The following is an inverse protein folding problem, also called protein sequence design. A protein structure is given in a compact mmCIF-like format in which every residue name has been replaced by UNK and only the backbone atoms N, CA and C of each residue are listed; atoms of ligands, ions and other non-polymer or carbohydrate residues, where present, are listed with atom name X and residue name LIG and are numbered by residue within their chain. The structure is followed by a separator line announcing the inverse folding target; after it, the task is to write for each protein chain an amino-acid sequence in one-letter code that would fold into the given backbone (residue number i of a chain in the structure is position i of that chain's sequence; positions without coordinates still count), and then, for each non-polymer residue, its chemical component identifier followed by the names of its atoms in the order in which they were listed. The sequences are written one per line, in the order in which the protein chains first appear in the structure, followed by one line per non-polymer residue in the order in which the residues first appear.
data_IF_309252888513
#
_entry.id   IF_309252888513
#
_cell.length_a   1.000
_cell.length_b   1.000
_cell.length_c   1.000
_cell.angle_alpha   90.00
_cell.angle_beta   90.00
_cell.angle_gamma   90.00
#
_symmetry.space_group_name_H-M   'P 1'
#
loop_
_entity.id
_entity.type
_entity.pdbx_description
1 polymer ?
#
# COMPACT_ATOMS: atom_id res chain seq x y z
N UNK A 1 -1.18 -13.01 29.07
CA UNK A 1 -0.28 -12.67 28.21
C UNK A 1 -0.82 -10.68 27.58
N UNK A 2 -0.19 -10.06 28.08
CA UNK A 2 -1.24 -8.69 28.37
C UNK A 2 -1.49 -8.31 26.71
N UNK A 3 -2.52 -7.94 26.63
CA UNK A 3 -3.05 -7.48 25.57
C UNK A 3 -1.84 -7.02 24.56
N UNK A 4 -1.82 -6.81 22.79
CA UNK A 4 -1.13 -6.51 22.60
C UNK A 4 -1.45 -4.54 21.93
N UNK A 5 -0.51 -4.26 22.40
CA UNK A 5 -0.96 -2.67 22.16
C UNK A 5 -0.92 -1.81 20.73
N UNK A 6 -0.08 -2.64 19.27
CA UNK A 6 0.22 -2.17 18.55
C UNK A 6 -0.02 -3.63 17.44
N UNK A 7 -1.11 -3.90 17.11
CA UNK A 7 -0.88 -5.33 16.33
C UNK A 7 -0.57 -5.20 14.79
N UNK A 8 -0.81 -4.32 14.06
CA UNK A 8 -0.15 -4.29 12.83
C UNK A 8 1.14 -4.10 12.68
N UNK A 9 2.04 -3.15 13.97
CA UNK A 9 3.62 -3.78 13.91
C UNK A 9 3.84 -4.63 14.13
N UNK A 10 3.25 -4.95 15.47
CA UNK A 10 3.17 -6.94 15.71
C UNK A 10 3.32 -7.94 14.71
N UNK A 11 2.07 -7.77 13.56
CA UNK A 11 1.52 -8.41 12.79
C UNK A 11 2.89 -8.86 11.81
N UNK A 12 3.49 -7.27 11.45
CA UNK A 12 4.24 -7.74 10.26
C UNK A 12 5.64 -7.79 10.64
N UNK A 13 5.80 -7.12 11.43
CA UNK A 13 7.47 -7.40 12.21
C UNK A 13 7.79 -9.38 12.58
N UNK A 14 6.62 -9.49 13.12
CA UNK A 14 6.95 -11.13 13.30
C UNK A 14 6.43 -12.08 12.00
N UNK A 15 6.08 -11.77 11.65
CA UNK A 15 5.58 -12.42 9.86
C UNK A 15 6.76 -12.37 9.32
N UNK A 16 7.68 -11.14 9.30
CA UNK A 16 9.26 -11.03 8.85
C UNK A 16 10.43 -11.34 9.27
N UNK A 17 9.88 -11.58 10.79
CA UNK A 17 10.94 -12.56 11.80
C UNK A 17 10.82 -14.00 11.32
N UNK A 18 9.68 -14.38 11.00
CA UNK A 18 9.78 -15.83 10.80
C UNK A 18 9.42 -16.53 12.19
N UNK A 19 10.04 -17.43 12.42
CA UNK A 19 10.27 -18.29 13.97
C UNK A 19 11.10 -17.52 14.89
N UNK A 20 11.78 -16.03 14.19
CA UNK A 20 13.09 -15.74 15.37
C UNK A 20 11.60 -15.01 16.59
N UNK A 21 12.54 -15.10 17.44
CA UNK A 21 11.83 -13.98 18.74
C UNK A 21 12.08 -12.68 18.13
N UNK A 22 11.68 -11.22 18.17
CA UNK A 22 12.61 -9.89 18.53
C UNK A 22 12.81 -9.18 20.00
N UNK A 23 13.58 -9.66 20.34
CA UNK A 23 13.99 -8.49 21.57
C UNK A 23 14.12 -7.72 21.35
N UNK A 24 13.90 -7.48 22.83
CA UNK A 24 13.68 -5.63 23.10
C UNK A 24 12.40 -5.20 22.63
N UNK A 25 11.43 -5.86 22.57
CA UNK A 25 10.03 -5.62 21.45
C UNK A 25 9.45 -4.13 22.57
N UNK A 26 9.53 -4.32 23.72
CA UNK A 26 9.02 -3.23 24.67
C UNK A 26 9.55 -1.77 24.61
N UNK A 27 10.70 -1.95 23.62
CA UNK A 27 11.26 -0.49 23.09
C UNK A 27 10.50 0.17 22.09
N UNK A 28 10.09 -0.82 20.81
CA UNK A 28 9.53 -0.89 19.60
C UNK A 28 7.93 -0.16 20.15
N UNK A 29 7.59 -1.11 20.97
CA UNK A 29 6.23 -0.85 21.41
C UNK A 29 5.68 0.69 22.25
N UNK A 30 6.55 0.72 23.17
CA UNK A 30 6.66 2.25 23.87
C UNK A 30 6.67 3.91 22.60
N UNK A 31 7.59 3.08 21.67
CA UNK A 31 7.87 4.34 19.99
C UNK A 31 6.74 4.30 19.51
N UNK A 32 6.17 2.99 19.18
CA UNK A 32 5.07 3.19 18.39
C UNK A 32 3.34 4.38 19.27
N UNK A 33 3.03 5.09 18.04
CA UNK A 33 2.14 5.86 18.32
C UNK A 33 1.06 5.36 17.49
N UNK A 34 -0.26 5.49 17.85
CA UNK A 34 -1.52 4.79 17.48
C UNK A 34 -2.10 6.53 16.36
N UNK A 35 -2.60 6.68 15.69
CA UNK A 35 -3.44 8.08 14.80
C UNK A 35 -4.34 7.22 13.62
N UNK A 36 -5.59 8.24 14.12
CA UNK A 36 -7.17 7.97 13.66
C UNK A 36 -6.76 9.23 12.70
N UNK A 37 -7.38 8.72 11.41
CA UNK A 37 -7.43 9.71 10.33
C UNK A 37 -8.71 9.98 9.52
N UNK A 38 -9.29 10.60 9.72
CA UNK A 38 -10.74 10.94 9.13
C UNK A 38 -10.45 10.50 7.53
N UNK A 39 -11.32 10.52 6.56
CA UNK A 39 -11.56 10.16 5.20
C UNK A 39 -10.92 11.45 4.85
N UNK A 40 -10.01 11.50 3.49
CA UNK A 40 -9.78 12.74 3.28
C UNK A 40 -8.77 13.64 3.95
N UNK A 41 -8.40 13.04 5.01
CA UNK A 41 -7.11 13.40 6.11
C UNK A 41 -5.88 13.24 5.56
N UNK A 42 -5.29 14.09 5.71
CA UNK A 42 -3.35 13.91 4.93
C UNK A 42 -2.69 13.30 6.24
N UNK A 43 -2.12 12.48 6.01
CA UNK A 43 -0.61 11.64 6.91
C UNK A 43 0.59 12.53 6.74
N UNK A 44 1.09 12.56 5.76
CA UNK A 44 2.10 13.73 5.33
C UNK A 44 2.17 14.16 4.06
N UNK A 45 2.70 15.34 3.92
CA UNK A 45 2.82 16.07 2.27
C UNK A 45 3.76 15.25 1.55
N UNK A 46 4.17 15.39 0.16
CA UNK A 46 5.29 15.52 -0.26
C UNK A 46 6.20 16.56 -0.16
N UNK A 47 7.48 16.41 0.10
CA UNK A 47 8.47 17.71 0.13
C UNK A 47 8.90 17.42 1.50
N UNK A 48 8.09 17.10 2.54
CA UNK A 48 8.52 17.87 4.23
C UNK A 48 9.56 16.03 4.70
N UNK A 49 10.23 17.01 5.82
CA UNK A 49 11.09 15.99 6.49
C UNK A 49 10.23 15.11 7.35
N UNK A 50 10.40 13.54 7.03
CA UNK A 50 9.24 12.61 7.69
C UNK A 50 9.60 11.16 7.87
N UNK A 51 11.11 10.93 8.75
CA UNK A 51 11.17 9.83 8.97
C UNK A 51 10.52 8.68 9.64
N UNK A 52 9.20 8.77 9.60
CA UNK A 52 8.65 7.31 9.92
C UNK A 52 8.26 6.66 9.36
N UNK A 53 7.81 5.14 9.58
CA UNK A 53 7.40 4.39 8.98
C UNK A 53 5.83 4.10 9.86
N UNK A 54 4.89 3.70 8.47
CA UNK A 54 3.94 3.30 9.29
C UNK A 54 3.34 1.97 8.75
N UNK A 55 2.56 1.29 9.90
CA UNK A 55 1.35 0.47 9.86
C UNK A 55 0.05 0.33 9.46
N UNK A 56 -0.88 -0.06 8.70
CA UNK A 56 -1.97 0.05 8.58
C UNK A 56 -2.74 -0.88 9.97
N UNK A 57 -3.39 0.10 10.71
CA UNK A 57 -4.11 -1.31 11.40
C UNK A 57 -5.49 -1.12 10.79
N UNK A 58 -6.42 -0.09 10.53
CA UNK A 58 -7.70 -0.43 10.00
C UNK A 58 -7.94 0.96 8.63
N UNK A 59 -8.72 1.25 7.69
CA UNK A 59 -8.93 1.94 6.37
C UNK A 59 -8.19 1.50 5.62
N UNK A 60 -7.91 2.33 4.17
CA UNK A 60 -7.39 2.76 3.21
C UNK A 60 -6.44 3.93 3.26
N UNK A 61 -5.80 3.75 2.49
CA UNK A 61 -4.65 5.07 2.17
C UNK A 61 -4.80 5.45 0.66
N UNK A 62 -4.19 6.05 0.02
CA UNK A 62 -3.37 6.22 -1.31
C UNK A 62 -2.80 7.33 -0.55
N UNK A 63 -1.35 6.46 -1.53
CA UNK A 63 -0.50 7.20 -1.93
C UNK A 63 0.37 7.81 -2.98
N UNK A 64 0.38 9.28 -3.53
CA UNK A 64 0.23 10.09 -4.71
C UNK A 64 1.35 11.06 -4.62
N UNK A 65 1.51 10.92 -5.86
CA UNK A 65 2.73 12.01 -6.44
C UNK A 65 1.68 12.93 -6.86
N UNK A 66 2.04 14.69 -6.66
CA UNK A 66 1.47 15.73 -6.95
C UNK A 66 2.61 16.62 -7.40
N UNK A 67 1.73 16.77 -9.07
CA UNK A 67 2.85 17.80 -10.14
C UNK A 67 2.54 19.46 -9.58
N UNK A 68 3.61 20.29 -10.16
CA UNK A 68 3.35 21.39 -9.94
C UNK A 68 2.10 22.18 -10.29
N UNK A 69 1.54 21.47 -11.20
CA UNK A 69 0.00 22.25 -12.00
C UNK A 69 -1.13 21.10 -11.10
N UNK A 70 -0.88 20.87 -9.95
CA UNK A 70 -2.10 20.07 -9.19
C UNK A 70 -2.51 18.78 -9.97
N UNK A 71 -2.02 18.01 -10.77
CA UNK A 71 -2.47 16.96 -11.17
C UNK A 71 -1.80 15.57 -10.43
N UNK A 72 -2.59 15.05 -9.85
CA UNK A 72 -2.09 13.81 -8.67
C UNK A 72 -2.34 12.49 -9.58
N UNK A 73 -1.18 11.53 -9.04
CA UNK A 73 -0.47 10.15 -9.39
C UNK A 73 -0.95 9.49 -8.48
N UNK A 74 -1.37 8.35 -8.67
CA UNK A 74 -1.63 7.15 -7.79
C UNK A 74 -0.66 6.29 -7.34
N UNK A 75 0.46 6.34 -6.59
CA UNK A 75 1.47 5.72 -6.60
C UNK A 75 1.08 4.12 -6.16
N UNK A 76 0.59 4.21 -5.38
CA UNK A 76 -0.33 2.90 -4.55
C UNK A 76 -1.26 3.14 -3.52
N UNK A 77 -1.76 2.36 -3.03
CA UNK A 77 -2.61 1.56 -2.38
C UNK A 77 -2.22 1.13 -0.96
N UNK A 78 -2.50 1.12 0.46
CA UNK A 78 -2.13 0.78 1.18
C UNK A 78 -3.70 0.61 2.71
N UNK A 79 -3.55 -0.34 2.20
CA UNK A 79 -4.84 -1.38 3.43
C UNK A 79 -4.38 -1.95 4.40
N UNK A 80 -5.42 -2.25 5.22
CA UNK A 80 -4.83 -3.06 6.49
C UNK A 80 -4.28 -4.15 6.35
N UNK A 81 -2.77 -4.43 7.41
CA UNK A 81 -1.58 -5.44 7.33
C UNK A 81 -0.66 -4.66 6.42
N UNK A 82 -0.82 -3.61 5.72
CA UNK A 82 0.39 -2.80 5.16
C UNK A 82 1.01 -2.25 5.81
N UNK A 83 2.68 -1.68 5.22
CA UNK A 83 3.32 -0.88 5.59
C UNK A 83 3.48 0.30 4.29
N UNK A 84 4.32 1.73 5.14
CA UNK A 84 4.68 2.66 3.94
C UNK A 84 5.42 3.11 4.66
N UNK A 85 6.40 3.50 3.97
CA UNK A 85 7.06 4.88 4.02
C UNK A 85 7.74 5.68 2.97
N UNK A 86 8.15 7.18 3.26
CA UNK A 86 8.92 7.00 1.61
C UNK A 86 10.13 7.14 1.83
N UNK A 87 10.79 6.41 1.39
CA UNK A 87 12.33 5.94 1.49
C UNK A 87 13.35 6.74 1.45
N UNK A 88 12.75 8.25 0.67
CA UNK A 88 13.84 8.97 0.44
C UNK A 88 13.60 9.91 1.57
N UNK A 89 13.29 9.99 2.54
CA UNK A 89 12.68 10.78 3.67
C UNK A 89 13.17 9.71 4.73
N UNK A 90 13.47 8.47 4.92
CA UNK A 90 14.28 8.05 5.88
C UNK A 90 16.18 8.36 5.52
N UNK A 91 16.53 8.60 4.21
CA UNK A 91 17.62 9.04 4.26
C UNK A 91 18.02 10.43 5.00
N UNK A 92 19.62 10.61 5.55
CA UNK A 92 19.99 11.26 6.00
C UNK A 92 19.54 12.53 5.68
N UNK A 93 18.43 14.00 6.10
CA UNK A 93 18.44 14.64 5.65
C UNK A 93 17.11 15.18 4.40
N UNK A 94 16.64 13.46 4.26
CA UNK A 94 15.99 13.57 3.23
C UNK A 94 14.63 13.65 3.45
N UNK A 95 13.63 13.64 2.17
CA UNK A 95 12.36 14.13 2.05
C UNK A 95 11.43 13.67 1.57
N UNK A 96 10.10 13.61 1.94
CA UNK A 96 8.89 12.86 1.27
C UNK A 96 8.81 12.70 -0.18
N UNK A 97 8.63 12.13 -0.74
CA UNK A 97 8.61 11.60 -2.43
C UNK A 97 7.29 11.95 -2.83
N UNK A 98 6.70 11.56 -1.64
CA UNK A 98 5.14 11.46 -2.14
C UNK A 98 4.04 11.82 -1.20
N UNK A 99 2.87 12.12 -1.47
CA UNK A 99 1.85 12.28 -0.12
C UNK A 99 1.21 11.12 -0.01
N UNK A 100 0.22 10.86 1.28
CA UNK A 100 -0.41 9.85 1.58
C UNK A 100 -1.96 10.96 2.62
N UNK A 101 -2.92 10.57 1.66
CA UNK A 101 -4.09 10.63 2.53
C UNK A 101 -5.13 9.20 2.58
N UNK A 102 -6.10 9.54 3.63
CA UNK A 102 -6.96 8.54 3.73
C UNK A 102 -8.27 8.51 2.64
N UNK A 103 -8.51 7.01 2.06
CA UNK A 103 -9.48 7.21 1.69
C UNK A 103 -11.22 7.47 1.97
N UNK A 104 -10.73 5.95 2.93
CA UNK A 104 -11.97 6.17 4.00
C UNK A 104 -11.43 6.49 5.66
N UNK A 105 -12.13 6.46 6.60
CA UNK A 105 -11.39 6.49 8.58
C UNK A 105 -11.17 5.57 8.46
N UNK A 106 -10.07 5.75 8.48
CA UNK A 106 -8.62 5.00 9.24
C UNK A 106 -7.56 4.74 10.60
N UNK A 107 -6.96 4.05 11.01
CA UNK A 107 -6.52 3.61 12.02
C UNK A 107 -4.51 3.18 11.37
N UNK A 108 -3.70 4.25 12.00
CA UNK A 108 -2.68 3.66 11.71
C UNK A 108 -1.66 3.88 12.98
N UNK A 109 -0.53 2.84 13.13
CA UNK A 109 0.27 2.91 13.63
C UNK A 109 1.78 3.78 13.28
N UNK A 110 2.49 4.26 13.89
CA UNK A 110 3.46 4.89 12.86
C UNK A 110 4.76 4.81 14.19
N UNK A 111 6.06 4.84 13.62
CA UNK A 111 7.48 4.83 14.20
C UNK A 111 8.12 5.58 13.86
N UNK A 112 9.17 5.75 14.56
CA UNK A 112 10.30 6.79 14.28
C UNK A 112 11.43 5.68 13.64
N UNK A 113 11.80 6.11 12.18
CA UNK A 113 12.89 5.12 11.52
C UNK A 113 14.32 4.71 12.50
N UNK A 114 14.52 5.92 13.32
CA UNK A 114 15.70 5.73 13.47
C UNK A 114 16.04 4.85 14.73
N UNK A 115 14.63 4.62 15.77
CA UNK A 115 14.18 3.28 16.33
C UNK A 115 14.17 1.85 16.34
N UNK A 116 13.81 1.55 14.83
CA UNK A 116 13.72 0.40 14.14
C UNK A 116 15.60 0.21 13.57
N UNK A 117 16.31 1.06 13.49
CA UNK A 117 17.56 1.07 13.05
C UNK A 117 18.48 0.31 14.04
N UNK A 118 18.01 1.27 15.53
CA UNK A 118 18.87 1.24 16.46
C UNK A 118 18.40 -0.22 16.95
N UNK A 119 17.65 -0.63 17.18
CA UNK A 119 17.34 -2.55 17.21
C UNK A 119 17.58 -3.00 16.54
N UNK A 120 17.98 -2.89 14.64
CA UNK A 120 18.36 -3.52 14.06
C UNK A 120 20.10 -3.75 14.15
N UNK A 121 20.56 -2.54 14.71
CA UNK A 121 21.95 -2.44 14.97
C UNK A 121 22.72 -3.38 16.36
N UNK A 122 21.09 -3.17 17.61
CA UNK A 122 21.55 -4.16 18.38
C UNK A 122 21.13 -5.77 18.73
N UNK A 123 20.56 -6.05 17.48
CA UNK A 123 19.46 -7.27 17.32
C UNK A 123 19.25 -7.87 16.14
N UNK A 124 20.35 -9.10 15.70
CA UNK A 124 20.11 -9.45 14.12
C UNK A 124 18.77 -9.92 13.46
N UNK A 125 17.94 -10.03 15.14
CA UNK A 125 16.51 -10.51 13.91
C UNK A 125 15.72 -9.55 13.26
N UNK A 126 15.73 -8.59 14.22
CA UNK A 126 15.54 -6.93 14.13
C UNK A 126 15.97 -6.63 12.44
N UNK A 127 17.14 -6.60 12.29
CA UNK A 127 17.97 -6.46 11.05
C UNK A 127 17.41 -7.39 10.31
N UNK A 128 16.89 -8.39 10.25
CA UNK A 128 16.67 -9.86 9.43
C UNK A 128 14.98 -9.45 8.87
N UNK A 129 14.20 -8.97 9.82
CA UNK A 129 12.91 -8.74 9.45
C UNK A 129 12.89 -7.34 9.41
N UNK A 130 13.22 -6.20 9.01
CA UNK A 130 13.70 -5.23 8.19
C UNK A 130 14.13 -5.07 6.92
N UNK A 131 15.18 -5.73 6.55
CA UNK A 131 16.11 -6.48 5.37
C UNK A 131 14.44 -7.43 4.65
N UNK A 132 13.62 -8.31 5.17
CA UNK A 132 11.99 -8.60 4.49
C UNK A 132 11.45 -7.82 4.09
N UNK A 133 10.99 -6.74 5.07
CA UNK A 133 10.36 -5.78 4.48
C UNK A 133 10.66 -5.26 3.30
N UNK A 134 11.95 -5.17 3.31
CA UNK A 134 12.62 -3.76 2.42
C UNK A 134 12.37 -4.70 1.03
N UNK A 135 12.38 -6.56 1.24
CA UNK A 135 12.87 -7.06 -0.02
C UNK A 135 11.42 -7.35 -0.63
N UNK A 136 10.01 -7.33 0.37
CA UNK A 136 8.80 -7.25 -0.15
C UNK A 136 8.48 -5.95 -0.66
N UNK A 137 8.73 -4.80 -0.14
CA UNK A 137 8.57 -3.40 -0.71
C UNK A 137 9.52 -3.47 -2.60
N UNK A 138 10.69 -3.82 -1.88
CA UNK A 138 11.35 -3.69 -3.70
C UNK A 138 10.53 -4.87 -4.75
N UNK A 139 10.34 -5.89 -4.04
CA UNK A 139 9.40 -6.65 -4.95
C UNK A 139 8.02 -6.36 -5.59
N UNK A 140 7.47 -5.61 -4.63
CA UNK A 140 6.07 -4.83 -5.06
C UNK A 140 6.15 -3.19 -6.44
N UNK A 141 7.60 -3.04 -5.97
CA UNK A 141 8.04 -1.73 -6.70
C UNK A 141 8.29 -2.42 -8.22
N UNK A 142 8.86 -3.43 -8.40
CA UNK A 142 9.11 -4.42 -9.84
C UNK A 142 8.28 -4.54 -10.17
N UNK A 143 7.20 -5.47 -9.47
CA UNK A 143 6.19 -5.64 -9.97
C UNK A 143 5.09 -5.02 -10.96
N UNK A 144 5.20 -3.53 -10.11
CA UNK A 144 4.07 -2.42 -10.85
C UNK A 144 5.35 -1.64 -12.05
N UNK A 145 6.16 -1.59 -11.90
CA UNK A 145 7.24 -1.10 -12.96
C UNK A 145 6.73 -1.96 -14.33
N UNK A 146 6.88 -3.43 -14.14
CA UNK A 146 7.01 -4.05 -15.36
C UNK A 146 5.35 -4.27 -15.86
N UNK A 147 4.01 -3.87 -14.65
CA UNK A 147 2.76 -4.07 -15.56
C UNK A 147 2.70 -2.86 -16.19
N UNK A 148 3.30 -1.36 -15.96
CA UNK A 148 3.19 -0.56 -16.47
C UNK A 148 4.06 -0.19 -17.78
N UNK A 149 4.92 -0.73 -17.80
CA UNK A 149 6.29 -0.98 -18.85
C UNK A 149 5.41 -1.91 -20.02
N UNK A 150 4.68 -3.07 -19.59
CA UNK A 150 4.42 -4.39 -20.37
C UNK A 150 3.05 -4.33 -20.65
N UNK A 151 2.16 -4.11 -19.81
CA UNK A 151 0.69 -4.12 -19.97
C UNK A 151 0.32 -3.09 -20.73
N UNK A 152 -0.87 -3.58 -21.71
CA UNK A 152 -1.52 -2.35 -22.76
C UNK A 152 -2.78 -1.97 -21.04
N UNK A 153 -3.49 -1.13 -21.55
CA UNK A 153 -4.41 0.02 -20.36
C UNK A 153 -5.51 -1.03 -19.96
N UNK A 154 -5.92 -1.99 -20.89
CA UNK A 154 -6.61 -2.66 -20.69
C UNK A 154 -6.52 -4.31 -19.45
N UNK A 155 -5.32 -4.43 -19.88
CA UNK A 155 -4.15 -5.35 -19.43
C UNK A 155 -4.16 -5.17 -17.99
N UNK A 156 -3.97 -3.82 -17.38
CA UNK A 156 -3.87 -3.26 -16.30
C UNK A 156 -4.70 -3.14 -15.49
N UNK A 157 -5.71 -3.06 -15.93
CA UNK A 157 -7.41 -2.86 -15.31
C UNK A 157 -7.30 -4.47 -14.79
N UNK A 158 -7.36 -5.34 -16.16
CA UNK A 158 -8.04 -6.92 -15.90
C UNK A 158 -6.82 -7.71 -14.36
N UNK A 159 -5.67 -7.16 -14.58
CA UNK A 159 -4.44 -7.74 -13.47
C UNK A 159 -4.96 -6.98 -12.27
N UNK A 160 -5.59 -5.75 -11.74
CA UNK A 160 -5.53 -5.36 -11.14
C UNK A 160 -6.85 -5.90 -10.31
N UNK A 161 -7.98 -5.92 -11.23
CA UNK A 161 -8.90 -6.23 -10.53
C UNK A 161 -9.00 -8.01 -10.20
N UNK A 162 -8.15 -8.47 -10.86
CA UNK A 162 -7.80 -9.99 -10.36
C UNK A 162 -6.83 -10.31 -9.12
N UNK A 163 -6.38 -9.37 -8.83
CA UNK A 163 -5.19 -9.20 -7.89
C UNK A 163 -5.86 -8.84 -6.45
N UNK A 164 -6.95 -7.80 -6.62
CA UNK A 164 -7.07 -6.48 -5.94
C UNK A 164 -8.43 -6.59 -5.68
N UNK A 165 -9.19 -8.03 -5.41
CA UNK A 165 -10.69 -7.85 -6.00
C UNK A 165 -11.57 -7.08 -5.07
N UNK A 166 -11.44 -7.09 -3.69
CA UNK A 166 -11.74 -6.62 -2.28
C UNK A 166 -11.24 -5.00 -2.80
N UNK A 167 -10.31 -4.90 -3.10
CA UNK A 167 -9.93 -3.68 -3.35
C UNK A 167 -10.41 -2.59 -4.01
N UNK A 168 -10.52 -3.02 -4.92
CA UNK A 168 -11.44 -2.77 -6.36
C UNK A 168 -12.45 -2.08 -5.78
N UNK A 169 -13.21 -2.68 -5.15
CA UNK A 169 -14.58 -1.89 -4.31
C UNK A 169 -14.40 -0.60 -4.05
N UNK A 170 -13.45 -0.61 -2.69
CA UNK A 170 -13.40 0.36 -2.05
C UNK A 170 -12.28 1.88 -3.05
N UNK A 171 -12.11 1.47 -3.72
CA UNK A 171 -10.97 2.82 -4.18
C UNK A 171 -12.36 3.50 -5.61
N UNK A 172 -12.27 4.66 -4.86
CA UNK A 172 -13.32 5.85 -5.78
C UNK A 172 -12.55 5.36 -7.03
N UNK A 173 -13.23 5.50 -8.67
CA UNK A 173 -13.18 5.09 -9.90
C UNK A 173 -12.00 5.93 -10.53
N UNK A 174 -12.06 7.48 -9.75
CA UNK A 174 -11.14 8.36 -10.64
C UNK A 174 -9.24 8.02 -10.32
N UNK A 175 -9.39 7.69 -9.15
CA UNK A 175 -8.05 7.47 -8.35
C UNK A 175 -7.91 5.90 -8.60
N UNK A 176 -8.45 4.64 -9.38
CA UNK A 176 -8.30 3.51 -10.21
C UNK A 176 -7.64 3.67 -10.86
N UNK A 177 -8.15 4.87 -11.99
CA UNK A 177 -8.13 5.28 -13.18
C UNK A 177 -6.30 6.08 -13.19
N UNK A 178 -6.14 7.05 -12.13
CA UNK A 178 -4.86 7.87 -12.18
C UNK A 178 -3.76 6.45 -11.84
N UNK A 179 -4.44 5.67 -10.98
CA UNK A 179 -3.21 4.11 -10.33
C UNK A 179 -2.99 3.65 -11.41
N UNK A 180 -3.70 3.55 -12.50
CA UNK A 180 -3.74 2.85 -13.89
C UNK A 180 -2.85 3.38 -15.00
N UNK A 181 -2.39 4.66 -14.81
CA UNK A 181 -2.17 5.78 -15.89
C UNK A 181 -3.01 6.29 -16.66
N UNK A 182 -4.57 6.10 -16.10
CA UNK A 182 -5.27 6.36 -17.56
C UNK A 182 -6.31 7.50 -16.66
N UNK A 183 -6.93 8.14 -17.62
CA UNK A 183 -7.98 9.07 -17.56
C UNK A 183 -9.23 8.89 -16.94
N UNK A 184 -10.17 9.58 -15.82
CA UNK A 184 -11.44 8.55 -15.48
C UNK A 184 -12.67 8.42 -16.76
N UNK A 185 -12.26 8.75 -17.70
CA UNK A 185 -13.42 8.66 -18.83
C UNK A 185 -12.56 7.44 -19.26
N UNK A 186 -11.10 7.16 -20.24
CA UNK A 186 -10.38 6.31 -20.40
C UNK A 186 -11.01 4.99 -19.33
N UNK A 187 -10.87 4.91 -18.10
CA UNK A 187 -11.42 3.56 -17.30
C UNK A 187 -12.43 3.28 -17.76
N UNK A 188 -12.96 4.28 -17.42
CA UNK A 188 -15.17 3.82 -17.79
C UNK A 188 -15.06 3.15 -19.14
N UNK A 189 -14.21 3.61 -20.19
CA UNK A 189 -14.90 3.03 -21.30
C UNK A 189 -13.80 1.85 -21.72
N UNK A 190 -12.83 1.25 -20.95
CA UNK A 190 -12.22 0.08 -20.78
C UNK A 190 -12.99 -0.94 -20.05
N UNK A 191 -13.64 -0.08 -18.83
CA UNK A 191 -14.48 -1.10 -17.84
C UNK A 191 -16.28 -1.66 -18.51
N UNK A 192 -16.30 -0.70 -19.35
CA UNK A 192 -17.39 -1.17 -20.16
C UNK A 192 -16.99 -2.13 -20.98
N UNK A 193 -15.99 -2.18 -21.48
CA UNK A 193 -15.67 -3.54 -22.42
C UNK A 193 -15.41 -4.88 -21.55
N UNK A 194 -14.74 -4.66 -20.87
CA UNK A 194 -14.85 -5.75 -19.84
C UNK A 194 -15.44 -6.47 -19.22
N UNK A 195 -16.80 -5.46 -18.93
CA UNK A 195 -18.15 -6.13 -18.40
C UNK A 195 -18.81 -7.32 -19.74
N UNK A 196 -18.62 -6.35 -20.70
CA UNK A 196 -19.47 -6.56 -22.26
C UNK A 196 -18.68 -8.27 -22.12
N UNK A 197 -17.54 -8.28 -22.48
CA UNK A 197 -16.93 -9.65 -22.50
C UNK A 197 -17.31 -10.72 -21.66
N UNK A 198 -17.39 -10.65 -20.30
CA UNK A 198 -17.57 -11.85 -19.07
C UNK A 198 -19.01 -12.11 -19.82
N UNK A 199 -19.83 -11.20 -19.66
CA UNK A 199 -21.33 -11.43 -20.37
C UNK A 199 -21.77 -12.20 -21.56
N UNK A 200 -21.11 -11.60 -22.39
CA UNK A 200 -20.89 -12.54 -23.75
C UNK A 200 -20.03 -14.29 -23.51
N UNK A 201 -19.39 -14.35 -22.50
CA UNK A 201 -19.66 -15.98 -22.32
C UNK A 201 -20.03 -16.67 -21.31
N UNK A 202 -20.45 -15.92 -20.45
CA UNK A 202 -21.69 -16.57 -19.76
C UNK A 202 -22.80 -17.13 -20.82
N UNK A 203 -23.47 -16.83 -21.32
CA UNK A 203 -24.87 -17.03 -23.34
C UNK A 203 -24.01 -17.61 -23.56
N UNK A 204 -22.42 -17.85 -24.42
CA UNK A 204 -22.20 -19.07 -25.13
C UNK A 204 -22.09 -20.38 -24.35
N UNK A 205 -21.62 -20.56 -23.06
CA UNK A 205 -21.88 -21.50 -21.96
C UNK A 205 -23.09 -22.53 -22.05
N UNK A 206 -24.18 -21.21 -21.55
CA UNK A 206 -25.58 -21.84 -21.66
C UNK A 206 -26.59 -22.85 -23.00
N UNK A 207 -25.88 -22.10 -24.31
CA UNK A 207 -26.11 -22.72 -25.45
C UNK A 207 -25.54 -24.22 -25.76
N UNK A 208 -24.43 -24.47 -25.24
CA UNK A 208 -23.74 -25.88 -25.93
C UNK A 208 -24.55 -26.59 -24.96
N UNK A 209 -25.43 -26.58 -23.69
CA UNK A 209 -25.70 -28.02 -23.36
C UNK A 209 -27.29 -27.96 -23.41
N UNK A 210 -27.47 -27.46 -24.51
CA UNK A 210 -28.94 -27.57 -25.12
C UNK A 210 -29.05 -28.59 -26.59
N UNK A 211 -27.94 -29.34 -27.04
CA UNK A 211 -27.61 -29.85 -27.78
C UNK A 211 -27.72 -31.28 -27.84
#
# INVERSE_FOLDING_TARGET
MAPIQHPAFWSLLTQAAGTQALPDWATAERAITTHAVQAGGTVFLQGVQHPYVYAVQAGLFKLSYLQDDGTEWIKSFAEEGRFFASVSALQPGGRTAFMVTAIESATLERIDHGVLLALAERHLPWAKALYQLTLVYAARKEARERELLTLTPEGRYRAFLASHPNLALRIPQKDLARHLGLTPVGLNRIAMRVRRSVTSVSYTHLRAHET
#
